data_IF_987359083157
#
_entry.id   IF_987359083157
#
_cell.length_a   1.000
_cell.length_b   1.000
_cell.length_c   1.000
_cell.angle_alpha   90.00
_cell.angle_beta   90.00
_cell.angle_gamma   90.00
#
_symmetry.space_group_name_H-M   'P 1'
#
loop_
_entity.id
_entity.type
_entity.pdbx_description
1 polymer ?
#
# COMPACT_ATOMS: atom_id res chain seq x y z
N UNK A 1 3.51 4.85 1.24
CA UNK A 1 2.66 4.71 2.47
C UNK A 1 3.79 4.23 3.71
N UNK A 2 4.31 3.19 3.50
CA UNK A 2 5.69 2.68 4.68
C UNK A 2 5.97 3.19 5.90
N UNK A 3 6.26 4.80 5.52
CA UNK A 3 6.51 5.32 7.01
C UNK A 3 5.64 5.74 7.79
N UNK A 4 4.52 6.17 6.96
CA UNK A 4 3.43 6.02 7.86
C UNK A 4 2.73 4.91 8.31
N UNK A 5 2.99 4.10 7.62
CA UNK A 5 3.09 2.54 8.94
C UNK A 5 3.47 2.59 9.89
N UNK A 6 4.72 2.71 9.76
CA UNK A 6 6.08 2.51 10.54
C UNK A 6 5.45 3.95 11.55
N UNK A 7 5.37 4.99 11.93
CA UNK A 7 4.68 5.94 12.88
C UNK A 7 3.84 5.26 13.43
N UNK A 8 2.61 4.52 13.15
CA UNK A 8 1.53 3.62 13.83
C UNK A 8 2.14 2.08 14.22
N UNK A 9 3.61 1.80 13.63
CA UNK A 9 3.50 0.48 14.56
C UNK A 9 3.96 0.37 15.81
N UNK A 10 3.88 -0.42 16.48
CA UNK A 10 4.76 -0.41 17.90
C UNK A 10 5.95 -1.18 18.03
N UNK A 11 5.85 -1.90 16.70
CA UNK A 11 7.37 -2.56 16.79
C UNK A 11 8.36 -1.83 16.15
N UNK A 12 8.19 -0.57 15.48
CA UNK A 12 9.02 0.64 15.16
C UNK A 12 9.26 1.48 16.22
N UNK A 13 8.71 1.58 17.62
CA UNK A 13 8.88 2.43 18.56
C UNK A 13 10.34 2.42 18.81
N UNK A 14 10.91 3.82 18.89
CA UNK A 14 12.68 4.00 19.15
C UNK A 14 13.59 3.72 17.94
N UNK A 15 13.22 3.08 16.61
CA UNK A 15 13.87 2.88 15.78
C UNK A 15 14.60 4.17 15.10
N UNK A 16 13.64 4.80 14.97
CA UNK A 16 13.76 6.07 14.45
C UNK A 16 13.21 7.41 15.47
N UNK A 17 13.91 8.66 15.18
CA UNK A 17 13.41 9.87 15.39
C UNK A 17 12.72 10.39 15.19
N UNK A 18 12.66 11.06 13.61
CA UNK A 18 11.83 11.31 12.82
C UNK A 18 11.36 11.16 11.47
N UNK A 19 10.52 11.56 10.98
CA UNK A 19 9.68 10.64 9.95
C UNK A 19 9.54 11.68 8.60
N UNK A 20 9.43 11.65 7.77
CA UNK A 20 9.27 12.45 6.30
C UNK A 20 8.09 11.23 5.33
N UNK A 21 7.42 11.90 4.87
CA UNK A 21 6.16 11.76 4.08
C UNK A 21 6.30 12.42 3.05
N UNK A 22 6.16 11.94 2.08
CA UNK A 22 6.11 12.69 0.58
C UNK A 22 5.50 12.03 -0.21
N UNK A 23 4.22 13.09 -0.52
CA UNK A 23 2.93 12.93 -1.52
C UNK A 23 2.33 10.90 -1.42
N UNK A 24 1.80 11.20 -0.03
CA UNK A 24 1.62 9.70 0.29
C UNK A 24 1.44 9.37 1.80
N UNK A 25 0.84 8.68 2.55
CA UNK A 25 0.38 8.51 3.75
C UNK A 25 -0.70 7.48 4.12
N UNK A 26 -0.37 6.89 5.03
CA UNK A 26 -1.83 5.72 5.16
C UNK A 26 -2.60 6.49 5.94
N UNK A 27 -3.82 6.79 4.91
CA UNK A 27 -4.73 7.56 5.42
C UNK A 27 -6.18 7.16 4.21
N UNK A 28 -7.44 6.86 4.34
CA UNK A 28 -8.75 7.96 4.48
C UNK A 28 -9.10 7.88 3.04
N UNK A 29 -8.73 7.37 1.79
CA UNK A 29 -10.12 6.87 0.58
C UNK A 29 -10.78 5.90 0.82
N UNK A 30 -12.06 6.65 1.17
CA UNK A 30 -13.37 5.79 1.00
C UNK A 30 -13.24 4.10 1.29
N UNK A 31 -12.55 3.80 2.85
CA UNK A 31 -12.88 3.14 3.20
C UNK A 31 -11.54 1.47 2.92
N UNK A 32 -10.96 1.68 2.53
CA UNK A 32 -9.61 0.92 1.90
C UNK A 32 -8.16 1.27 1.59
N UNK A 33 -7.76 1.46 3.07
CA UNK A 33 -6.60 1.47 3.80
C UNK A 33 -6.08 0.39 4.82
N UNK A 34 -5.19 -0.10 4.36
CA UNK A 34 -5.11 -1.66 4.40
C UNK A 34 -5.80 -2.39 4.13
N UNK A 35 -5.89 -3.77 4.18
CA UNK A 35 -6.57 -5.06 3.75
C UNK A 35 -7.02 -5.68 5.39
N UNK A 36 -8.08 -5.78 5.27
CA UNK A 36 -8.46 -6.64 6.16
C UNK A 36 -8.31 -7.95 6.18
N UNK A 37 -8.11 -9.07 7.12
CA UNK A 37 -7.65 -10.53 7.29
C UNK A 37 -8.87 -11.38 6.28
N UNK A 38 -9.68 -10.67 6.37
CA UNK A 38 -10.89 -11.75 5.39
C UNK A 38 -10.87 -11.55 3.58
N UNK A 39 -10.81 -9.83 3.36
CA UNK A 39 -10.22 -9.72 1.59
C UNK A 39 -8.92 -10.21 1.76
N UNK A 40 -7.75 -10.23 2.56
CA UNK A 40 -6.59 -10.26 2.11
C UNK A 40 -6.51 -11.96 2.24
N UNK A 41 -7.37 -12.89 2.78
CA UNK A 41 -7.17 -14.49 2.36
C UNK A 41 -7.98 -14.56 1.38
N UNK A 42 -9.00 -13.84 0.94
CA UNK A 42 -9.80 -13.73 -0.33
C UNK A 42 -9.01 -13.88 -1.51
N UNK A 43 -7.95 -12.63 -1.25
CA UNK A 43 -7.22 -12.74 -2.64
C UNK A 43 -6.54 -13.60 -2.55
N UNK A 44 -5.34 -13.75 -1.63
CA UNK A 44 -4.75 -14.74 -1.53
C UNK A 44 -5.26 -15.93 -1.58
N UNK A 45 -6.53 -16.59 -1.83
CA UNK A 45 -7.10 -17.95 -2.02
C UNK A 45 -7.07 -17.67 -3.64
N UNK A 46 -7.46 -16.85 -3.96
CA UNK A 46 -7.78 -16.31 -5.76
C UNK A 46 -6.51 -16.35 -6.69
N UNK A 47 -5.35 -15.76 -5.88
CA UNK A 47 -3.97 -15.93 -6.08
C UNK A 47 -3.45 -17.88 -6.14
N UNK A 48 -3.94 -17.97 -5.44
CA UNK A 48 -3.41 -20.03 -5.67
C UNK A 48 -4.40 -20.95 -6.06
N UNK A 49 -5.65 -20.40 -6.33
CA UNK A 49 -6.63 -20.94 -7.69
C UNK A 49 -6.15 -20.56 -8.94
N UNK A 50 -5.37 -19.48 -8.83
CA UNK A 50 -5.07 -19.14 -10.70
C UNK A 50 -3.90 -19.74 -11.09
N UNK A 51 -2.93 -20.11 -10.02
CA UNK A 51 -1.65 -21.02 -9.55
C UNK A 51 -2.16 -22.21 -9.80
N UNK A 52 -2.92 -22.89 -9.90
CA UNK A 52 -3.84 -24.00 -9.98
C UNK A 52 -2.95 -25.02 -8.46
N UNK A 53 -2.87 -24.17 -7.32
CA UNK A 53 -2.78 -24.67 -5.85
C UNK A 53 -3.68 -25.12 -5.34
N UNK A 54 -3.29 -26.41 -4.68
CA UNK A 54 -4.45 -26.96 -3.97
C UNK A 54 -4.44 -26.88 -2.14
N UNK A 55 -6.33 -26.64 -2.23
CA UNK A 55 -6.53 -25.88 -1.31
C UNK A 55 -6.44 -26.17 0.30
N UNK A 56 -5.41 -27.45 0.30
CA UNK A 56 -5.01 -27.95 2.02
C UNK A 56 -3.78 -27.57 1.94
N UNK A 57 -2.75 -27.36 0.59
CA UNK A 57 -1.00 -27.15 0.95
C UNK A 57 -0.88 -25.72 0.12
N UNK A 58 -2.05 -25.05 -0.02
CA UNK A 58 -1.44 -23.56 -1.03
C UNK A 58 -0.64 -22.77 -0.86
N UNK A 59 0.21 -22.80 0.46
CA UNK A 59 1.03 -21.73 1.20
C UNK A 59 2.53 -22.93 0.36
N UNK A 60 2.85 -24.23 0.74
CA UNK A 60 3.69 -24.72 0.36
C UNK A 60 3.54 -25.06 -1.24
N UNK A 61 2.34 -25.31 -2.23
CA UNK A 61 2.44 -24.75 -3.75
C UNK A 61 2.75 -23.38 -4.18
N UNK A 62 2.47 -22.46 -3.64
CA UNK A 62 3.09 -20.72 -3.72
C UNK A 62 4.54 -20.63 -3.84
N UNK A 63 4.87 -20.80 -2.58
CA UNK A 63 6.26 -21.03 -2.21
C UNK A 63 6.93 -21.82 -3.22
N UNK A 64 6.57 -22.15 -4.23
CA UNK A 64 7.34 -23.55 -5.01
C UNK A 64 6.75 -22.87 -6.31
N UNK A 65 5.93 -21.96 -6.55
CA UNK A 65 5.54 -21.63 -7.70
C UNK A 65 6.29 -20.24 -8.70
N UNK A 66 6.72 -20.87 -9.70
CA UNK A 66 7.06 -19.42 -10.73
C UNK A 66 6.47 -18.02 -10.45
N UNK A 67 7.65 -17.32 -9.73
CA UNK A 67 7.50 -15.83 -9.66
C UNK A 67 6.99 -15.38 -11.16
N UNK A 68 7.29 -15.55 -11.95
CA UNK A 68 7.35 -14.65 -13.27
C UNK A 68 5.43 -15.34 -13.69
N UNK A 69 4.70 -16.83 -12.75
CA UNK A 69 3.69 -16.90 -13.36
C UNK A 69 2.67 -15.69 -12.01
N UNK A 70 3.46 -15.92 -10.39
CA UNK A 70 2.87 -15.16 -9.44
C UNK A 70 2.74 -13.69 -10.12
N UNK A 71 3.66 -12.82 -10.45
CA UNK A 71 3.59 -11.69 -10.61
C UNK A 71 1.89 -10.93 -11.53
N UNK A 72 1.72 -12.38 -12.99
CA UNK A 72 0.59 -12.05 -13.68
C UNK A 72 -0.30 -11.78 -12.83
N UNK A 73 -0.99 -12.75 -11.54
CA UNK A 73 -1.93 -12.66 -10.89
C UNK A 73 -1.91 -11.46 -10.20
N UNK A 74 -0.84 -11.06 -9.32
CA UNK A 74 -0.66 -10.29 -7.97
C UNK A 74 -0.67 -8.69 -8.16
N UNK A 75 -2.05 -8.09 -7.44
CA UNK A 75 -1.98 -6.92 -7.77
C UNK A 75 -0.59 -6.17 -7.74
N UNK A 76 -1.04 -5.32 -8.59
CA UNK A 76 0.43 -3.61 -8.56
C UNK A 76 0.73 -3.17 -7.60
N UNK A 77 -0.78 -2.68 -6.50
CA UNK A 77 -0.78 -2.51 -5.09
C UNK A 77 -0.84 -3.19 -4.15
N UNK A 78 0.06 -3.76 -3.46
CA UNK A 78 -0.10 -4.40 -2.39
C UNK A 78 -0.47 -3.51 -1.13
N UNK A 79 -1.75 -3.61 -0.34
CA UNK A 79 -1.23 -2.97 0.73
C UNK A 79 -0.99 -3.37 2.42
N UNK A 80 -0.34 -2.74 3.49
CA UNK A 80 -0.14 -3.37 5.08
C UNK A 80 -1.49 -4.15 5.43
N UNK A 81 -1.54 -5.27 5.85
CA UNK A 81 -3.11 -6.05 6.82
C UNK A 81 -2.84 -5.24 7.93
N UNK A 82 -4.37 -4.94 8.18
CA UNK A 82 -4.80 -4.59 9.72
C UNK A 82 -5.43 -5.51 10.67
N UNK A 83 -5.03 -4.95 11.57
CA UNK A 83 -5.49 -6.13 12.89
C UNK A 83 -4.60 -6.99 13.20
N UNK A 84 -2.84 -7.10 12.29
CA UNK A 84 -2.14 -7.93 12.77
C UNK A 84 -0.55 -6.63 13.58
N UNK A 85 0.40 -7.17 13.98
CA UNK A 85 1.67 -6.78 14.59
C UNK A 85 1.95 -5.75 14.56
N UNK A 86 2.05 -5.12 12.97
CA UNK A 86 2.63 -4.55 11.95
C UNK A 86 1.84 -2.60 12.91
N UNK A 87 0.36 -3.00 12.12
CA UNK A 87 -0.71 -2.68 11.70
C UNK A 87 -1.95 -2.86 12.79
N UNK A 88 -1.52 -2.98 14.54
CA UNK A 88 -2.68 -3.18 15.11
C UNK A 88 -3.98 -2.71 14.94
N UNK A 89 -4.00 -1.46 14.77
CA UNK A 89 -5.54 -0.35 14.51
C UNK A 89 -5.00 0.29 13.27
N UNK A 90 -6.61 0.21 12.74
CA UNK A 90 -6.77 1.30 11.66
C UNK A 90 -5.74 2.30 12.03
N UNK A 91 -5.56 3.21 10.90
CA UNK A 91 -4.97 4.32 10.78
C UNK A 91 -5.30 5.46 11.56
N UNK A 92 -6.87 5.65 11.11
CA UNK A 92 -8.32 6.81 11.80
C UNK A 92 -7.87 6.49 12.96
N UNK A 93 -8.30 5.03 13.38
CA UNK A 93 -8.17 5.21 15.04
C UNK A 93 -7.34 5.09 16.12
N UNK A 94 -5.85 4.63 15.12
CA UNK A 94 -4.84 4.96 15.43
C UNK A 94 -4.72 6.41 15.91
N UNK A 95 -4.53 7.18 15.12
CA UNK A 95 -4.77 8.77 15.41
C UNK A 95 -5.73 9.39 16.31
N UNK A 96 -6.89 9.07 15.83
CA UNK A 96 -8.09 9.38 17.09
C UNK A 96 -7.64 8.86 18.19
N UNK A 97 -7.34 7.73 18.98
CA UNK A 97 -7.11 7.32 20.32
C UNK A 97 -5.45 7.57 20.52
N UNK A 98 -4.74 8.66 19.81
CA UNK A 98 -3.46 8.51 19.86
C UNK A 98 -2.52 7.57 20.06
N UNK A 99 -2.58 6.12 19.47
CA UNK A 99 -1.93 5.27 19.51
C UNK A 99 -1.14 5.54 18.42
N UNK A 100 0.07 6.32 18.46
CA UNK A 100 0.90 6.32 17.22
C UNK A 100 2.66 6.89 17.71
N UNK A 101 3.11 6.41 17.32
CA UNK A 101 4.59 7.02 18.07
C UNK A 101 4.80 8.39 18.36
N UNK A 102 4.38 8.91 19.35
CA UNK A 102 4.27 10.58 19.76
C UNK A 102 5.29 10.86 19.75
N UNK A 103 7.07 10.38 19.81
CA UNK A 103 8.33 10.65 20.19
C UNK A 103 9.34 11.26 18.68
N UNK A 104 8.41 11.34 17.96
CA UNK A 104 8.62 11.89 16.42
C UNK A 104 8.72 12.89 15.96
N UNK A 105 9.63 13.72 15.88
CA UNK A 105 9.25 14.98 14.63
C UNK A 105 8.75 14.26 13.17
N UNK A 106 7.48 14.51 12.55
CA UNK A 106 7.02 14.41 11.30
C UNK A 106 6.78 15.27 10.30
N UNK A 107 7.91 15.45 9.14
CA UNK A 107 7.33 16.59 8.09
C UNK A 107 6.57 15.89 6.84
N UNK A 108 5.32 16.29 6.28
CA UNK A 108 4.64 15.69 5.50
C UNK A 108 4.35 16.83 4.36
N UNK A 109 4.36 16.56 2.84
CA UNK A 109 3.98 17.43 1.94
C UNK A 109 3.27 16.34 0.76
N UNK A 110 2.91 17.22 0.05
CA UNK A 110 2.30 17.38 -1.56
C UNK A 110 2.92 17.76 -2.57
N UNK A 111 2.65 17.36 -3.65
CA UNK A 111 2.69 18.03 -5.23
C UNK A 111 1.62 19.00 -5.15
N UNK A 112 1.66 19.48 -6.46
CA UNK A 112 0.56 20.48 -7.00
C UNK A 112 -0.64 19.62 -7.73
N UNK A 113 0.20 19.06 -8.37
CA UNK A 113 -0.37 18.19 -9.53
C UNK A 113 -0.18 16.31 -9.30
N UNK A 114 -0.61 16.00 -8.22
CA UNK A 114 -0.60 14.44 -7.58
C UNK A 114 -0.75 13.83 -8.86
N UNK A 115 -2.95 14.21 -8.88
CA UNK A 115 -3.60 13.14 -9.70
C UNK A 115 -2.81 13.49 -11.13
N UNK A 116 -2.40 14.22 -11.80
CA UNK A 116 -2.06 13.90 -13.26
C UNK A 116 -1.57 12.67 -13.65
N UNK A 117 -0.52 11.85 -12.96
CA UNK A 117 -0.07 11.01 -13.16
C UNK A 117 -1.20 9.75 -13.50
N UNK A 118 -2.15 9.86 -12.33
CA UNK A 118 -2.92 8.99 -12.50
C UNK A 118 -4.40 9.08 -13.49
N UNK A 119 -4.54 10.35 -13.37
CA UNK A 119 -5.34 11.00 -14.65
C UNK A 119 -4.68 10.15 -15.81
N UNK A 120 -3.44 10.70 -16.44
CA UNK A 120 -3.33 9.76 -17.71
C UNK A 120 -3.67 8.05 -17.95
N UNK A 121 -3.27 7.47 -16.23
CA UNK A 121 -3.18 6.07 -16.55
C UNK A 121 -4.73 5.39 -16.76
N UNK A 122 -5.91 6.19 -16.37
CA UNK A 122 -7.23 6.06 -16.60
C UNK A 122 -8.27 6.77 -17.36
N UNK A 123 -7.38 8.04 -17.78
CA UNK A 123 -8.73 8.44 -18.93
C UNK A 123 -8.38 8.13 -20.04
N UNK A 124 -9.04 7.71 -21.01
CA UNK A 124 -8.58 7.23 -22.07
C UNK A 124 -8.06 8.62 -23.28
N UNK A 125 -8.94 9.33 -22.85
CA UNK A 125 -8.75 10.82 -23.49
C UNK A 125 -7.38 11.59 -23.37
N UNK A 126 -6.92 11.16 -22.20
CA UNK A 126 -5.47 11.95 -21.98
C UNK A 126 -4.84 11.01 -22.43
N UNK A 127 -4.02 9.83 -22.62
CA UNK A 127 -3.70 8.88 -23.15
C UNK A 127 -2.80 8.83 -24.47
N UNK A 128 -3.68 9.49 -25.14
CA UNK A 128 -3.43 10.07 -26.83
C UNK A 128 -2.69 11.83 -26.43
N UNK A 129 -2.95 12.40 -25.77
CA UNK A 129 -2.41 13.91 -25.60
C UNK A 129 -0.98 13.50 -25.36
N UNK A 130 0.01 13.32 -26.32
CA UNK A 130 1.50 12.98 -26.18
C UNK A 130 2.01 13.78 -25.42
N UNK A 131 3.09 12.60 -24.59
CA UNK A 131 4.55 13.29 -23.82
C UNK A 131 5.15 13.89 -24.94
N UNK A 132 5.17 14.89 -25.64
CA UNK A 132 5.37 16.01 -26.17
C UNK A 132 6.50 16.94 -25.20
N UNK A 133 7.35 16.53 -24.70
CA UNK A 133 8.82 16.88 -24.03
C UNK A 133 8.63 18.29 -23.71
N UNK A 134 7.43 18.72 -22.79
CA UNK A 134 7.55 19.63 -22.05
C UNK A 134 7.39 20.20 -20.88
N UNK A 135 7.96 18.46 -20.17
CA UNK A 135 7.80 18.26 -18.34
C UNK A 135 9.09 18.26 -17.76
N UNK A 136 10.30 18.49 -18.80
CA UNK A 136 11.74 18.49 -17.67
C UNK A 136 12.59 19.95 -18.20
N UNK A 137 12.27 21.24 -18.68
CA UNK A 137 12.58 22.35 -18.52
C UNK A 137 11.71 23.57 -18.14
N UNK A 138 11.61 23.62 -16.58
CA UNK A 138 11.47 24.82 -16.13
C UNK A 138 11.88 24.27 -14.67
#
# INVERSE_FOLDING_TARGET
>A
MSVSTLVLSPLSRGLFRRAIMSSGAIFHYKGREGVNKSDALIASKSLAENLNCSQNEWLECLRRADVKEMIKYTPVVQMPLEGDQVLPLLAQNAFKEHKYNQDLDIIGGVVQNEGTSLASMVLPDIQHMNMTEELFME
#
